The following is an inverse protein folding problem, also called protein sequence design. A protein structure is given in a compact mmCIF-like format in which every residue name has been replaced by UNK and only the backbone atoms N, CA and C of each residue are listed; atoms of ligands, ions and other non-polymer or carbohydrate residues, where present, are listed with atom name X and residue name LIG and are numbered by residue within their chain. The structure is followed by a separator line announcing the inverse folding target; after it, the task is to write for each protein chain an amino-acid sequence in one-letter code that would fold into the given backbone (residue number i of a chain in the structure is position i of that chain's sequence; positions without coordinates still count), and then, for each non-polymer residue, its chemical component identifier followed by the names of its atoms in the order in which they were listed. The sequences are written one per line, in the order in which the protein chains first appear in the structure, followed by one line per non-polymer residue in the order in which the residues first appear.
data_IF_525329625615
#
_entry.id   IF_525329625615
#
_cell.length_a   1.000
_cell.length_b   1.000
_cell.length_c   1.000
_cell.angle_alpha   90.00
_cell.angle_beta   90.00
_cell.angle_gamma   90.00
#
_symmetry.space_group_name_H-M   'P 1'
#
loop_
_entity.id
_entity.type
_entity.pdbx_description
1 polymer ?
#
# COMPACT_ATOMS: atom_id res chain seq x y z
N UNK A 1 -26.80 -37.22 29.80
CA UNK A 1 -26.85 -36.26 31.10
C UNK A 1 -26.24 -35.40 30.78
N UNK A 2 -24.66 -35.73 30.25
CA UNK A 2 -23.55 -34.83 29.76
C UNK A 2 -23.50 -33.53 29.06
N UNK A 3 -24.30 -33.59 27.96
CA UNK A 3 -24.65 -32.36 26.95
C UNK A 3 -25.27 -31.09 27.34
N UNK A 4 -26.08 -31.16 28.70
CA UNK A 4 -26.85 -30.43 28.73
C UNK A 4 -26.31 -29.32 29.87
N UNK A 5 -25.67 -30.13 30.69
CA UNK A 5 -24.40 -29.01 31.49
C UNK A 5 -23.31 -28.44 30.77
N UNK A 6 -22.74 -28.95 29.41
CA UNK A 6 -22.16 -27.60 28.66
C UNK A 6 -22.06 -26.60 28.06
N UNK A 7 -23.87 -26.67 27.70
CA UNK A 7 -24.26 -25.77 27.25
C UNK A 7 -24.30 -24.58 28.42
N UNK A 8 -25.05 -25.12 29.26
CA UNK A 8 -24.98 -24.51 30.80
C UNK A 8 -23.99 -23.13 30.75
N UNK A 9 -22.87 -23.93 30.96
CA UNK A 9 -21.86 -23.77 31.01
C UNK A 9 -20.98 -22.80 30.66
N UNK A 10 -21.55 -22.69 28.77
CA UNK A 10 -21.33 -21.72 27.80
C UNK A 10 -21.89 -20.40 28.31
N UNK A 11 -23.07 -20.69 28.14
CA UNK A 11 -24.28 -19.81 28.32
C UNK A 11 -24.04 -18.92 29.49
N UNK A 12 -23.49 -19.16 30.53
CA UNK A 12 -22.95 -18.82 32.15
C UNK A 12 -21.80 -17.99 31.92
N UNK A 13 -20.55 -18.26 30.91
CA UNK A 13 -19.78 -17.80 30.47
C UNK A 13 -19.61 -16.40 29.70
N UNK A 14 -20.50 -16.94 28.68
CA UNK A 14 -21.05 -15.60 27.77
C UNK A 14 -21.51 -14.58 28.81
N UNK A 15 -22.98 -14.90 29.29
CA UNK A 15 -22.98 -13.92 30.15
C UNK A 15 -22.07 -13.14 31.24
N UNK A 16 -21.34 -13.93 32.21
CA UNK A 16 -20.38 -13.49 32.98
C UNK A 16 -19.00 -12.28 32.01
N UNK A 17 -19.32 -12.91 30.72
CA UNK A 17 -18.51 -11.48 30.73
C UNK A 17 -19.25 -10.39 29.69
N UNK A 18 -20.34 -10.47 29.39
CA UNK A 18 -21.50 -9.62 29.01
C UNK A 18 -22.02 -8.88 30.03
N UNK A 19 -22.22 -9.50 31.30
CA UNK A 19 -22.27 -8.24 32.35
C UNK A 19 -21.15 -7.97 33.35
N UNK A 20 -19.69 -8.34 32.74
CA UNK A 20 -18.26 -7.89 33.41
C UNK A 20 -18.37 -6.63 32.34
N UNK A 21 -18.46 -6.71 31.46
CA UNK A 21 -18.47 -5.30 29.96
C UNK A 21 -19.51 -4.42 30.46
N UNK A 22 -20.66 -5.29 30.73
CA UNK A 22 -21.42 -4.34 31.36
C UNK A 22 -21.23 -3.46 32.66
N UNK A 23 -20.31 -4.04 33.37
CA UNK A 23 -19.98 -3.36 35.02
C UNK A 23 -19.22 -2.15 34.96
N UNK A 24 -18.51 -1.77 33.40
CA UNK A 24 -17.43 -0.97 33.37
C UNK A 24 -17.92 0.49 32.86
N UNK A 25 -18.26 1.32 33.49
CA UNK A 25 -18.57 2.95 33.26
C UNK A 25 -19.95 3.34 32.33
N UNK A 26 -20.44 4.10 32.59
CA UNK A 26 -21.59 4.58 31.60
C UNK A 26 -20.37 5.27 30.41
N UNK A 27 -19.26 5.85 31.08
CA UNK A 27 -18.07 6.57 29.52
C UNK A 27 -17.29 4.98 28.65
N UNK A 28 -16.84 3.83 29.50
CA UNK A 28 -16.75 2.86 28.57
C UNK A 28 -17.90 2.34 27.97
N UNK A 29 -19.35 1.81 28.13
CA UNK A 29 -20.67 2.40 27.62
C UNK A 29 -20.38 2.50 26.38
N UNK A 30 -20.45 3.89 26.10
CA UNK A 30 -20.32 4.85 25.09
C UNK A 30 -19.32 4.97 24.24
N UNK A 31 -18.24 4.31 24.85
CA UNK A 31 -16.90 4.06 23.82
C UNK A 31 -17.45 3.19 22.99
N UNK A 32 -17.47 1.94 23.84
CA UNK A 32 -18.09 0.75 22.94
C UNK A 32 -19.29 0.32 22.14
N UNK A 33 -20.59 1.22 22.65
CA UNK A 33 -21.68 1.65 22.20
C UNK A 33 -21.50 2.38 20.79
N UNK A 34 -20.25 3.67 20.61
CA UNK A 34 -19.97 3.86 19.58
C UNK A 34 -19.15 3.18 18.92
N UNK A 35 -18.69 2.37 19.42
CA UNK A 35 -17.25 1.41 18.24
C UNK A 35 -17.66 -0.37 18.19
N UNK A 36 -18.76 -1.02 18.28
CA UNK A 36 -19.07 -1.68 17.68
C UNK A 36 -20.29 -2.80 18.17
N UNK A 37 -21.84 -1.89 17.48
CA UNK A 37 -23.09 -2.84 17.14
C UNK A 37 -23.71 -1.84 15.71
N UNK A 38 -23.17 -2.88 15.08
CA UNK A 38 -23.62 -2.87 13.66
C UNK A 38 -22.80 -2.73 12.44
N UNK A 39 -21.69 -2.12 12.69
CA UNK A 39 -20.71 -1.44 11.76
C UNK A 39 -19.95 -2.70 11.07
N UNK A 40 -20.01 -3.16 9.83
CA UNK A 40 -19.23 -3.87 9.10
C UNK A 40 -17.66 -4.31 9.64
N UNK A 41 -17.37 -5.75 10.05
CA UNK A 41 -15.51 -5.22 10.46
C UNK A 41 -14.83 -5.28 9.67
N UNK A 42 -15.03 -4.81 8.38
CA UNK A 42 -13.97 -4.09 7.63
C UNK A 42 -13.83 -2.93 7.76
N UNK A 43 -14.76 -2.13 8.06
CA UNK A 43 -14.58 -0.59 8.51
C UNK A 43 -13.53 -0.91 9.92
N UNK A 44 -13.31 -1.24 11.05
CA UNK A 44 -12.64 -1.11 12.03
C UNK A 44 -11.41 -2.04 11.97
N UNK A 45 -11.34 -2.98 10.37
CA UNK A 45 -9.80 -3.33 9.83
C UNK A 45 -9.36 -2.19 9.15
N UNK A 46 -9.84 -1.00 8.63
CA UNK A 46 -9.73 -0.08 7.74
C UNK A 46 -8.78 0.66 8.73
N UNK A 47 -9.46 0.87 10.22
CA UNK A 47 -8.82 2.00 11.27
C UNK A 47 -7.65 1.62 11.67
N UNK A 48 -8.00 -0.18 11.89
CA UNK A 48 -6.59 -0.62 12.83
C UNK A 48 -5.37 -0.90 11.76
N UNK A 49 -5.52 -1.12 10.73
CA UNK A 49 -4.71 -1.43 10.18
C UNK A 49 -2.93 -0.69 10.43
N UNK A 50 -3.37 1.10 10.03
CA UNK A 50 -1.89 1.59 10.00
C UNK A 50 -1.21 0.67 11.52
N UNK A 51 -2.09 0.78 12.56
CA UNK A 51 -1.28 0.17 13.71
C UNK A 51 -0.98 -1.02 13.85
N UNK A 52 -1.07 -2.31 13.01
CA UNK A 52 -0.96 -3.53 12.85
C UNK A 52 1.36 -3.34 12.95
N UNK A 53 1.71 -2.84 12.77
CA UNK A 53 3.06 -2.40 12.32
C UNK A 53 3.31 -3.42 11.02
N UNK A 54 2.56 -3.66 10.01
CA UNK A 54 2.41 -4.02 8.70
C UNK A 54 3.35 -3.26 7.43
N UNK A 55 2.66 -2.02 8.05
CA UNK A 55 3.19 -0.97 6.90
C UNK A 55 3.93 -0.08 6.93
N UNK A 56 4.43 0.49 8.14
CA UNK A 56 5.66 0.75 8.64
C UNK A 56 6.21 0.24 10.40
N UNK A 57 7.19 0.07 10.12
CA UNK A 57 8.04 -0.32 11.57
C UNK A 57 9.50 -0.22 11.48
N UNK A 58 9.67 -0.38 12.72
CA UNK A 58 10.97 0.19 13.69
C UNK A 58 11.98 -1.04 12.31
N UNK A 59 11.89 -2.23 11.89
CA UNK A 59 12.81 -3.41 11.38
C UNK A 59 12.72 -2.21 9.93
N UNK A 60 11.43 -2.03 9.56
CA UNK A 60 11.76 -0.97 7.92
C UNK A 60 13.04 -0.13 8.22
N UNK A 61 12.35 1.24 8.66
CA UNK A 61 13.23 1.83 8.80
C UNK A 61 15.02 1.34 9.21
N UNK A 62 15.63 0.20 10.04
CA UNK A 62 16.81 0.17 9.59
C UNK A 62 16.99 -0.77 8.24
N UNK A 63 16.00 -1.07 7.45
CA UNK A 63 16.37 -1.88 6.24
C UNK A 63 16.48 -0.31 5.45
N UNK A 64 15.76 0.54 5.25
CA UNK A 64 16.08 1.93 4.13
C UNK A 64 17.64 2.78 4.83
N UNK A 65 18.04 2.79 5.97
CA UNK A 65 18.95 3.02 6.79
C UNK A 65 19.95 2.06 6.25
N UNK A 66 20.21 0.92 5.87
CA UNK A 66 21.19 -0.35 5.33
C UNK A 66 21.18 0.27 4.13
N UNK A 67 20.32 -0.07 3.42
CA UNK A 67 20.26 0.60 1.92
C UNK A 67 20.71 1.87 1.47
N UNK A 68 20.71 2.88 2.44
CA UNK A 68 21.00 4.55 2.24
C UNK A 68 20.11 5.00 1.88
N UNK A 69 18.68 4.73 1.70
CA UNK A 69 18.01 5.51 0.75
C UNK A 69 17.76 6.92 2.01
N UNK A 70 17.55 7.76 1.55
CA UNK A 70 17.34 9.19 2.00
C UNK A 70 15.88 9.15 2.37
N UNK A 71 15.44 9.17 3.78
CA UNK A 71 14.40 9.62 3.88
C UNK A 71 13.95 10.58 5.14
N UNK A 72 12.78 11.34 5.19
CA UNK A 72 12.20 12.38 6.48
C UNK A 72 11.04 11.29 7.16
N UNK A 73 11.26 10.78 8.38
CA UNK A 73 9.54 10.24 9.00
C UNK A 73 8.50 11.45 9.26
N UNK A 74 7.48 10.97 9.20
CA UNK A 74 6.44 12.31 9.50
C UNK A 74 5.64 11.75 10.76
N UNK A 75 4.97 12.97 11.26
CA UNK A 75 3.99 12.71 12.08
C UNK A 75 2.55 11.82 12.07
N UNK A 76 2.39 11.17 12.95
CA UNK A 76 0.97 10.24 12.68
C UNK A 76 0.07 11.28 12.27
N UNK A 77 -0.77 10.95 11.53
CA UNK A 77 -2.39 11.45 11.25
C UNK A 77 -2.20 13.20 11.49
N UNK A 78 -0.92 13.93 10.19
CA UNK A 78 -0.69 14.93 10.43
C UNK A 78 -1.81 16.15 10.03
N UNK A 79 -2.35 17.38 10.75
CA UNK A 79 -3.26 18.00 10.20
C UNK A 79 -3.89 18.58 9.07
N UNK A 80 -2.83 18.82 8.52
CA UNK A 80 -2.99 18.99 7.38
C UNK A 80 -3.23 17.60 5.73
N UNK A 81 -3.24 16.77 6.41
CA UNK A 81 -4.26 15.37 6.01
C UNK A 81 -5.18 14.54 6.35
N UNK A 82 -6.33 15.52 6.95
CA UNK A 82 -7.28 15.08 7.91
C UNK A 82 -8.42 14.42 6.28
N UNK A 83 -7.87 13.68 5.52
CA UNK A 83 -9.45 12.86 5.41
C UNK A 83 -9.73 11.54 6.09
N UNK A 84 -11.27 10.88 5.72
CA UNK A 84 -11.00 10.13 6.25
C UNK A 84 -10.18 8.95 6.56
N UNK A 85 -9.34 8.84 6.22
CA UNK A 85 -7.97 7.80 6.46
C UNK A 85 -7.19 8.43 7.78
N UNK A 86 -6.50 6.82 7.93
CA UNK A 86 -5.96 6.61 9.21
C UNK A 86 -4.19 6.88 8.77
N UNK A 87 -3.56 7.52 9.09
CA UNK A 87 -1.98 7.58 9.20
C UNK A 87 -1.41 7.25 10.29
N UNK A 88 -0.17 6.17 10.02
CA UNK A 88 1.07 6.14 10.86
C UNK A 88 2.48 6.10 10.54
N UNK A 89 3.13 6.61 11.14
CA UNK A 89 4.62 6.81 10.69
C UNK A 89 5.09 6.62 9.13
N UNK A 90 3.80 7.24 8.35
CA UNK A 90 5.18 7.59 7.14
C UNK A 90 6.15 8.31 6.74
N UNK A 91 6.70 7.67 5.91
CA UNK A 91 8.38 9.23 5.14
C UNK A 91 7.56 9.33 4.05
N UNK A 92 8.79 10.67 4.18
CA UNK A 92 8.92 11.63 2.85
C UNK A 92 10.15 10.76 2.32
N UNK A 93 10.12 10.32 1.05
CA UNK A 93 11.07 9.96 -0.38
C UNK A 93 11.26 10.87 -1.19
N UNK A 94 12.29 10.97 -2.23
CA UNK A 94 12.36 11.34 -3.15
C UNK A 94 13.33 10.72 -4.27
N UNK A 95 13.86 10.43 -4.36
CA UNK A 95 15.03 9.53 -5.02
C UNK A 95 13.64 7.34 -4.89
N UNK A 96 13.52 7.04 -5.53
CA UNK A 96 13.65 6.99 -7.09
C UNK A 96 13.01 7.31 -7.82
N UNK A 97 11.98 8.58 -7.42
CA UNK A 97 10.56 8.93 -8.14
C UNK A 97 10.74 10.24 -8.32
N UNK A 98 10.69 10.91 -8.99
CA UNK A 98 10.97 12.02 -9.58
C UNK A 98 10.08 13.45 -8.95
N UNK A 99 9.09 13.23 -8.30
CA UNK A 99 8.63 14.23 -6.98
C UNK A 99 8.96 13.72 -5.84
N UNK A 100 8.66 14.39 -4.60
CA UNK A 100 8.89 13.95 -3.37
C UNK A 100 7.19 13.37 -3.22
N UNK A 101 7.42 12.50 -2.89
CA UNK A 101 6.20 11.25 -2.25
C UNK A 101 6.15 11.21 -0.26
N UNK A 102 5.11 10.84 0.14
CA UNK A 102 4.18 10.29 1.15
C UNK A 102 3.89 9.04 1.03
N UNK A 103 4.66 8.14 1.58
CA UNK A 103 4.73 6.85 1.42
C UNK A 103 4.82 6.05 2.75
N UNK A 104 4.08 4.89 2.81
CA UNK A 104 4.62 3.74 3.48
C UNK A 104 6.21 3.39 3.66
N UNK A 105 7.01 3.06 4.54
CA UNK A 105 8.24 2.35 4.56
C UNK A 105 8.35 1.11 3.67
N UNK A 106 6.92 0.23 4.18
CA UNK A 106 6.91 -1.12 3.21
C UNK A 106 7.23 -0.92 1.56
N UNK A 107 6.36 0.24 0.80
CA UNK A 107 6.41 0.49 -0.09
C UNK A 107 7.74 0.90 -0.82
N UNK A 108 8.18 2.25 -0.01
CA UNK A 108 9.22 2.64 -0.04
C UNK A 108 10.46 1.64 -0.23
N UNK A 109 10.46 1.04 0.59
CA UNK A 109 11.34 -0.29 0.28
C UNK A 109 11.43 -1.39 -0.75
N UNK A 110 9.85 -1.80 -1.29
CA UNK A 110 9.72 -2.18 -2.38
C UNK A 110 9.96 -1.86 -3.82
N UNK A 111 9.97 -0.60 -3.74
CA UNK A 111 10.07 0.54 -4.86
C UNK A 111 11.63 0.33 -5.04
N UNK A 112 12.77 0.61 -4.04
CA UNK A 112 13.74 0.76 -3.92
C UNK A 112 14.14 -0.49 -4.62
N UNK A 113 14.02 -1.67 -3.91
CA UNK A 113 14.20 -3.04 -4.46
C UNK A 113 14.15 -3.35 -6.09
N UNK A 114 13.01 -2.79 -6.54
CA UNK A 114 12.29 -2.83 -8.02
C UNK A 114 13.48 -1.67 -8.53
N UNK A 115 13.50 -0.49 -8.21
CA UNK A 115 14.68 0.70 -8.91
C UNK A 115 15.71 0.17 -9.11
N UNK A 116 16.53 -0.65 -7.92
CA UNK A 116 18.30 -0.94 -8.32
C UNK A 116 18.03 -2.27 -8.79
N UNK A 117 17.67 -3.03 -8.62
CA UNK A 117 17.55 -4.81 -8.81
C UNK A 117 17.03 -4.56 -10.07
N UNK A 118 16.16 -4.26 -10.63
CA UNK A 118 15.03 -4.59 -11.68
C UNK A 118 15.51 -3.29 -13.22
N UNK A 119 15.13 -2.24 -12.28
CA UNK A 119 14.95 -1.10 -13.47
C UNK A 119 16.41 -0.52 -14.49
N UNK A 120 17.11 -0.71 -12.83
CA UNK A 120 18.87 -0.39 -13.42
C UNK A 120 19.62 -1.22 -14.22
N UNK A 121 19.40 -2.43 -13.95
CA UNK A 121 20.20 -3.05 -14.74
C UNK A 121 19.29 -3.61 -16.22
N UNK A 122 17.92 -3.28 -16.16
CA UNK A 122 16.95 -3.61 -17.40
C UNK A 122 17.32 -1.91 -18.55
N UNK A 123 17.51 -0.64 -17.45
CA UNK A 123 17.60 0.21 -18.31
C UNK A 123 19.44 0.47 -19.20
N UNK A 124 20.01 0.09 -18.38
CA UNK A 124 21.78 -0.03 -19.09
C UNK A 124 21.49 -1.01 -20.34
N UNK A 125 20.95 -1.85 -20.04
CA UNK A 125 21.20 -3.11 -20.90
C UNK A 125 20.44 -3.20 -22.31
N UNK A 126 19.11 -1.82 -22.43
CA UNK A 126 18.64 -2.08 -23.19
C UNK A 126 18.62 -0.28 -24.14
N UNK A 127 19.32 0.52 -23.00
CA UNK A 127 19.64 2.18 -23.30
C UNK A 127 20.91 2.77 -23.25
N UNK A 128 21.28 1.60 -22.55
CA UNK A 128 23.31 1.98 -22.41
C UNK A 128 23.27 3.30 -21.57
N UNK A 129 22.08 3.37 -20.61
CA UNK A 129 22.13 4.67 -19.70
C UNK A 129 21.40 4.35 -18.29
N UNK A 130 21.53 4.82 -17.53
CA UNK A 130 21.21 4.70 -16.60
C UNK A 130 19.82 5.15 -16.33
N UNK A 131 18.84 4.93 -15.32
CA UNK A 131 17.79 5.57 -15.17
C UNK A 131 17.58 6.26 -14.08
N UNK A 132 17.49 7.53 -13.84
CA UNK A 132 16.93 8.22 -13.19
C UNK A 132 15.90 8.97 -12.47
N UNK A 133 14.90 8.90 -12.84
CA UNK A 133 13.61 8.92 -12.24
C UNK A 133 12.90 8.05 -12.46
N UNK A 134 11.96 7.96 -11.70
CA UNK A 134 10.37 7.23 -12.12
C UNK A 134 9.51 8.78 -11.81
N UNK A 135 8.54 8.50 -12.91
CA UNK A 135 7.46 9.31 -12.95
C UNK A 135 5.83 8.74 -12.40
N UNK A 136 5.55 8.78 -11.27
CA UNK A 136 3.98 8.31 -11.00
C UNK A 136 3.06 9.68 -11.09
N UNK A 137 1.96 9.31 -11.20
CA UNK A 137 0.42 9.70 -11.13
C UNK A 137 -0.08 10.02 -9.75
N UNK A 138 0.26 9.56 -8.82
CA UNK A 138 -0.42 9.38 -7.74
C UNK A 138 0.30 7.85 -6.66
N UNK A 139 0.37 8.33 -5.01
CA UNK A 139 0.52 7.42 -4.19
C UNK A 139 -0.33 7.57 -3.21
N UNK A 140 -0.82 8.40 -2.65
CA UNK A 140 -2.30 8.74 -2.33
C UNK A 140 -3.22 9.28 -2.56
N UNK A 141 -4.87 8.29 -1.73
CA UNK A 141 -5.59 9.02 -2.10
C UNK A 141 -6.47 8.24 -1.57
N UNK A 142 -7.48 8.88 -0.46
CA UNK A 142 -8.25 8.64 0.59
C UNK A 142 -9.92 7.95 -0.19
N UNK A 143 -9.91 6.71 -0.69
CA UNK A 143 -11.08 6.23 -1.04
C UNK A 143 -10.92 4.65 -0.95
N UNK A 144 -12.26 4.31 -1.09
CA UNK A 144 -12.97 2.74 -1.11
C UNK A 144 -12.10 2.57 -3.04
N UNK A 145 -11.89 1.35 -2.49
CA UNK A 145 -11.28 0.37 -3.63
C UNK A 145 -12.41 0.50 -4.80
N UNK A 146 -12.55 0.29 -6.01
CA UNK A 146 -13.60 0.48 -7.09
C UNK A 146 -14.34 -0.53 -7.18
N UNK A 147 -15.42 -0.40 -6.83
CA UNK A 147 -16.49 -1.50 -6.85
C UNK A 147 -16.62 -2.04 -5.51
N UNK A 148 -16.19 -1.42 -4.28
CA UNK A 148 -16.12 -1.86 -3.06
C UNK A 148 -16.71 -0.40 -2.00
N UNK A 149 -17.87 -1.03 -1.37
CA UNK A 149 -18.49 0.20 -0.49
C UNK A 149 -17.67 0.46 0.38
N UNK A 150 -16.65 -0.35 1.58
CA UNK A 150 -16.10 -0.07 2.88
C UNK A 150 -14.81 -0.96 2.81
N UNK A 151 -14.16 -1.16 1.51
CA UNK A 151 -13.11 -1.45 1.66
C UNK A 151 -11.81 -0.75 0.99
N UNK A 152 -11.20 -0.07 1.86
CA UNK A 152 -10.11 1.65 1.25
C UNK A 152 -9.33 0.79 0.50
N UNK A 153 -9.06 1.68 -0.30
CA UNK A 153 -7.53 1.31 -1.59
C UNK A 153 -6.07 1.24 -0.95
N UNK A 154 -5.17 0.11 -1.50
CA UNK A 154 -3.98 0.80 -0.82
C UNK A 154 -3.42 1.80 -1.11
N UNK A 155 -4.16 2.72 -1.84
CA UNK A 155 -3.88 4.42 -1.78
C UNK A 155 -4.11 4.97 -0.40
N UNK A 156 -5.25 4.85 0.43
CA UNK A 156 -5.70 5.15 1.28
C UNK A 156 -4.77 5.31 2.55
N UNK A 157 -3.58 4.06 2.35
CA UNK A 157 -2.84 4.01 3.59
C UNK A 157 -1.07 4.36 2.92
N UNK A 158 -1.32 5.05 1.75
CA UNK A 158 0.14 5.23 0.66
C UNK A 158 1.23 4.23 0.56
N UNK A 159 0.27 3.15 0.42
CA UNK A 159 1.01 1.82 0.42
C UNK A 159 0.42 1.18 -0.87
N UNK A 160 0.29 2.64 -2.10
CA UNK A 160 0.14 1.95 -3.60
C UNK A 160 0.90 3.32 -4.18
N UNK A 161 1.19 2.68 -5.42
CA UNK A 161 2.10 3.91 -6.68
C UNK A 161 1.31 3.72 -7.82
N UNK A 162 1.17 4.85 -8.72
CA UNK A 162 0.53 4.22 -10.20
C UNK A 162 1.85 5.22 -11.14
N UNK A 163 3.07 4.16 -11.25
CA UNK A 163 3.62 4.35 -12.27
C UNK A 163 3.67 5.19 -13.76
N UNK A 164 3.41 6.23 -14.41
CA UNK A 164 3.25 6.46 -15.68
C UNK A 164 4.53 6.57 -16.50
N UNK A 165 5.44 6.41 -16.13
CA UNK A 165 6.69 6.68 -16.92
C UNK A 165 7.81 6.45 -16.21
N UNK A 166 9.20 6.62 -16.79
CA UNK A 166 10.43 6.55 -16.49
C UNK A 166 11.53 7.44 -17.55
N UNK A 167 12.45 8.18 -16.92
CA UNK A 167 13.77 9.25 -17.51
C UNK A 167 14.79 8.08 -17.20
N UNK A 168 15.71 8.76 -18.55
CA UNK A 168 16.84 8.25 -18.55
C UNK A 168 17.95 9.29 -18.56
N UNK A 169 18.87 8.88 -18.36
CA UNK A 169 20.29 10.35 -17.85
C UNK A 169 20.60 10.51 -19.40
N UNK A 170 20.89 10.08 -20.41
CA UNK A 170 20.50 10.09 -21.60
C UNK A 170 19.42 11.14 -22.72
N UNK A 171 18.82 11.58 -21.81
CA UNK A 171 17.20 12.42 -22.16
C UNK A 171 15.94 11.20 -22.63
N UNK A 172 16.57 10.05 -23.03
CA UNK A 172 15.13 8.98 -23.03
C UNK A 172 14.33 9.00 -22.08
N UNK A 173 12.78 8.87 -23.00
CA UNK A 173 11.97 8.59 -21.72
C UNK A 173 11.14 7.56 -22.34
N UNK A 174 10.58 6.78 -21.52
CA UNK A 174 9.49 5.94 -21.93
C UNK A 174 8.21 6.54 -20.90
N UNK A 175 6.60 6.28 -21.67
CA UNK A 175 5.66 6.86 -21.01
C UNK A 175 4.50 5.60 -21.49
N UNK A 176 4.00 4.98 -19.77
CA UNK A 176 3.03 3.81 -20.45
C UNK A 176 1.92 4.02 -21.36
N UNK A 177 1.62 5.06 -21.42
CA UNK A 177 0.71 5.18 -22.42
C UNK A 177 0.90 5.25 -24.07
N UNK A 178 2.45 5.50 -23.94
CA UNK A 178 2.94 5.73 -25.71
C UNK A 178 3.39 4.32 -25.91
N UNK A 179 4.25 3.87 -25.23
CA UNK A 179 5.02 3.01 -25.42
C UNK A 179 5.04 1.70 -24.76
N UNK A 180 3.33 1.42 -24.39
CA UNK A 180 3.16 0.07 -23.63
C UNK A 180 2.73 -1.12 -25.02
N UNK A 181 3.28 -2.34 -24.70
CA UNK A 181 3.15 -3.23 -26.15
C UNK A 181 3.63 -2.45 -27.60
N UNK A 182 4.86 -1.99 -27.67
CA UNK A 182 5.58 -1.46 -28.82
C UNK A 182 6.48 -2.63 -28.88
N UNK A 183 6.96 -2.79 -30.16
CA UNK A 183 8.06 -4.09 -30.27
C UNK A 183 9.45 -3.66 -30.58
N UNK A 184 9.69 -2.74 -30.09
CA UNK A 184 11.05 -1.95 -30.09
C UNK A 184 11.41 -2.05 -28.30
N UNK A 185 12.98 -1.29 -28.02
CA UNK A 185 13.88 -1.33 -26.65
C UNK A 185 12.85 -1.16 -25.47
N UNK A 186 11.43 -0.05 -26.07
CA UNK A 186 10.90 0.47 -24.94
C UNK A 186 9.27 -0.59 -24.28
N UNK A 187 9.18 -1.11 -24.94
CA UNK A 187 7.87 -2.19 -24.83
C UNK A 187 8.81 -3.43 -24.52
N UNK A 188 10.12 -3.67 -24.76
CA UNK A 188 10.34 -4.97 -24.00
C UNK A 188 11.14 -4.11 -22.48
N UNK A 189 11.15 -3.05 -22.17
CA UNK A 189 11.59 -2.43 -20.76
C UNK A 189 10.32 -2.58 -20.37
N UNK A 190 8.63 -1.85 -20.61
CA UNK A 190 8.06 -2.15 -20.12
C UNK A 190 7.23 -3.73 -19.67
N UNK A 191 7.43 -4.36 -21.10
CA UNK A 191 7.63 -6.18 -20.56
C UNK A 191 8.26 -6.58 -19.36
N UNK A 192 9.06 -6.30 -19.57
CA UNK A 192 10.49 -6.94 -18.30
C UNK A 192 9.90 -5.96 -16.97
N UNK A 193 10.00 -4.81 -16.66
CA UNK A 193 9.81 -4.22 -15.61
C UNK A 193 8.52 -4.93 -14.88
N UNK A 194 7.29 -4.94 -16.01
CA UNK A 194 6.03 -5.37 -15.32
C UNK A 194 5.90 -6.79 -15.19
N UNK A 195 6.38 -7.61 -15.65
CA UNK A 195 7.01 -9.62 -15.06
C UNK A 195 7.85 -9.68 -13.99
N UNK A 196 8.72 -8.46 -13.75
CA UNK A 196 9.53 -8.54 -12.34
C UNK A 196 8.84 -8.19 -11.33
N UNK A 197 8.29 -6.79 -11.45
CA UNK A 197 7.66 -6.38 -10.68
C UNK A 197 6.29 -7.11 -9.91
N UNK A 198 5.65 -7.74 -10.38
CA UNK A 198 5.19 -9.01 -10.25
C UNK A 198 5.63 -10.16 -9.45
N UNK A 199 7.09 -10.14 -8.79
CA UNK A 199 7.97 -10.93 -7.98
C UNK A 199 8.33 -9.93 -6.68
N UNK A 200 7.79 -8.73 -6.78
CA UNK A 200 8.49 -7.65 -5.84
C UNK A 200 7.10 -6.80 -4.73
N UNK A 201 5.95 -6.93 -5.82
CA UNK A 201 4.61 -6.31 -5.09
C UNK A 201 4.07 -7.01 -4.83
N UNK A 202 2.54 -7.42 -3.93
CA UNK A 202 1.65 -7.78 -3.94
C UNK A 202 0.80 -7.70 -5.02
N UNK A 203 0.36 -7.09 -5.45
CA UNK A 203 -0.41 -6.39 -6.49
C UNK A 203 0.60 -5.71 -7.32
N UNK A 204 -0.27 -6.10 -9.25
CA UNK A 204 0.55 -5.39 -10.13
C UNK A 204 -0.36 -5.49 -11.12
N UNK A 205 -0.97 -3.99 -11.33
CA UNK A 205 -2.33 -4.33 -12.83
C UNK A 205 -1.34 -3.24 -14.15
N UNK A 206 -1.77 -4.06 -14.95
CA UNK A 206 -1.39 -3.04 -16.43
C UNK A 206 -2.33 -2.35 -17.29
N UNK A 207 -1.47 -1.48 -17.96
CA UNK A 207 -2.86 -1.47 -18.88
C UNK A 207 -3.74 -2.44 -19.52
N UNK A 208 -3.35 -3.43 -19.61
CA UNK A 208 -4.19 -4.75 -20.54
C UNK A 208 -5.36 -4.85 -19.57
N UNK A 209 -5.33 -4.94 -18.18
CA UNK A 209 -6.33 -4.89 -17.30
C UNK A 209 -7.54 -4.31 -17.83
N UNK A 210 -7.39 -3.22 -17.60
CA UNK A 210 -8.78 -2.30 -17.88
C UNK A 210 -8.39 -0.77 -18.34
N UNK A 211 -9.58 -0.77 -18.85
CA UNK A 211 -9.35 1.05 -19.25
C UNK A 211 -8.61 2.25 -18.28
N UNK A 212 -9.33 1.39 -16.58
CA UNK A 212 -8.58 2.66 -15.67
C UNK A 212 -7.56 2.24 -15.84
N UNK A 213 -6.75 1.10 -16.25
CA UNK A 213 -4.99 1.58 -15.94
C UNK A 213 -4.41 1.55 -17.22
N UNK A 214 -5.35 1.96 -18.00
CA UNK A 214 -4.52 2.02 -19.51
C UNK A 214 -3.26 3.23 -19.71
N UNK A 215 -2.90 3.97 -18.70
CA UNK A 215 -1.99 5.08 -18.88
C UNK A 215 -0.77 4.27 -17.73
N UNK A 216 -1.19 3.65 -17.09
CA UNK A 216 -0.01 3.18 -16.22
C UNK A 216 -0.26 2.10 -15.44
N UNK A 217 0.98 1.32 -14.47
CA UNK A 217 1.27 0.42 -14.12
C UNK A 217 0.69 0.86 -12.63
N UNK A 218 -0.27 0.21 -11.81
CA UNK A 218 -0.44 0.25 -10.56
C UNK A 218 0.43 -0.74 -9.55
N UNK A 219 0.72 -0.63 -8.62
CA UNK A 219 1.97 -1.17 -7.82
C UNK A 219 1.65 -1.06 -6.28
N UNK A 220 1.10 -2.60 -5.75
CA UNK A 220 0.99 -2.24 -4.31
C UNK A 220 1.70 -2.88 -3.26
N UNK A 221 1.79 -2.69 -1.93
CA UNK A 221 2.07 -4.10 -1.04
C UNK A 221 0.96 -4.44 -0.01
N UNK A 222 -0.24 -4.76 -0.48
CA UNK A 222 -1.75 -4.73 0.21
C UNK A 222 -1.49 -6.48 0.49
N UNK A 223 -2.82 -6.75 1.03
CA UNK A 223 -2.74 -8.21 1.46
C UNK A 223 -3.29 -9.20 0.09
N UNK A 224 -3.57 -8.78 -0.50
CA UNK A 224 -4.38 -9.60 -1.55
C UNK A 224 -2.52 -9.41 -2.67
N UNK A 225 -3.03 -10.36 -3.49
CA UNK A 225 -2.18 -10.98 -4.47
C UNK A 225 -2.42 -10.93 -6.06
N UNK A 226 -1.89 -10.13 -6.61
CA UNK A 226 -2.21 -10.49 -8.19
C UNK A 226 -1.48 -9.73 -9.32
N UNK A 227 -1.38 -10.21 -10.49
CA UNK A 227 -0.90 -9.28 -11.11
C UNK A 227 -1.54 -9.82 -12.29
N UNK A 228 -1.66 -8.69 -13.23
CA UNK A 228 -3.18 -8.53 -14.28
C UNK A 228 -2.31 -7.34 -15.53
#
# INVERSE_FOLDING_TARGET
MHKRKSKLKKIAFIITIALTVYCFSNKTRTFLENIYIGAPPIILFNQLRPYLGELNSSACYQALNTIKLPFRKMADNPEDMQEDCFFKGMILIKHPLKEKRHISCKLAYAIFQYYEYVLQPLAVKLFGAKLVSITDKGVRSCRNMTGHKFLLSEHAYSNAIDIVGFEFENGENILISRDWGSSNEKGEFLKSAYAKACKLFNMVISPKYDESHSDHLHLDMGLSKGCY
#
